data_IF_868912384987
#
_entry.id   IF_868912384987
#
_cell.length_a   1.000
_cell.length_b   1.000
_cell.length_c   1.000
_cell.angle_alpha   90.00
_cell.angle_beta   90.00
_cell.angle_gamma   90.00
#
_symmetry.space_group_name_H-M   'P 1'
#
loop_
_entity.id
_entity.type
_entity.pdbx_description
1 polymer ?
#
# COMPACT_ATOMS: atom_id res chain seq x y z
N UNK A 1 9.65 -11.51 -3.30
CA UNK A 1 8.23 -11.23 -3.53
C UNK A 1 7.57 -9.44 -3.87
N UNK A 2 6.26 -9.73 -4.42
CA UNK A 2 6.56 -8.05 -5.46
C UNK A 2 6.26 -6.86 -4.65
N UNK A 3 5.73 -7.33 -3.40
CA UNK A 3 5.48 -6.13 -2.47
C UNK A 3 6.75 -5.91 -1.65
N UNK A 4 7.27 -7.18 -1.18
CA UNK A 4 8.33 -7.05 -0.24
C UNK A 4 9.65 -6.38 -0.88
N UNK A 5 9.63 -6.64 -2.38
CA UNK A 5 10.78 -5.74 -3.14
C UNK A 5 10.46 -4.59 -3.42
N UNK A 6 9.01 -3.84 -3.87
CA UNK A 6 8.46 -2.57 -4.15
C UNK A 6 8.98 -1.64 -2.56
N UNK A 7 8.93 -2.11 -1.57
CA UNK A 7 8.58 -1.48 -0.23
C UNK A 7 10.26 -1.35 -0.54
N UNK A 8 10.75 -2.51 -0.39
CA UNK A 8 12.60 -2.13 -0.01
C UNK A 8 12.49 -0.92 -0.89
N UNK A 9 12.79 -1.08 -2.07
CA UNK A 9 13.56 0.08 -3.18
C UNK A 9 12.28 1.28 -2.56
N UNK A 10 11.37 1.47 -2.09
CA UNK A 10 10.98 2.70 -1.44
C UNK A 10 11.18 3.38 -0.69
N UNK A 11 11.41 2.60 0.45
CA UNK A 11 12.44 2.69 1.40
C UNK A 11 13.64 3.42 0.86
N UNK A 12 14.64 2.72 0.34
CA UNK A 12 16.09 2.56 -0.21
C UNK A 12 15.68 4.17 -0.71
N UNK A 13 14.94 4.80 -1.60
CA UNK A 13 14.46 5.93 -2.58
C UNK A 13 14.18 6.84 -1.43
N UNK A 14 13.30 7.15 -0.79
CA UNK A 14 13.23 7.96 0.15
C UNK A 14 14.05 8.17 1.35
N UNK A 15 15.19 6.96 1.87
CA UNK A 15 16.13 7.40 2.74
C UNK A 15 17.15 7.84 1.78
N UNK A 16 17.59 7.89 0.55
CA UNK A 16 18.65 8.58 0.00
C UNK A 16 18.20 9.95 -0.10
N UNK A 17 16.90 10.27 -0.60
CA UNK A 17 16.37 11.72 -0.39
C UNK A 17 16.25 12.14 0.67
N UNK A 18 15.93 11.77 1.71
CA UNK A 18 15.70 12.05 3.25
C UNK A 18 16.19 13.65 3.42
N UNK A 19 17.35 13.88 3.46
CA UNK A 19 17.77 15.09 3.76
C UNK A 19 16.84 16.64 2.80
N UNK A 20 16.86 16.02 1.58
CA UNK A 20 15.95 17.18 0.41
C UNK A 20 15.09 16.89 0.80
N UNK A 21 13.95 15.91 1.35
CA UNK A 21 12.41 16.04 1.71
C UNK A 21 12.66 16.99 3.18
N UNK A 22 13.64 16.70 4.13
CA UNK A 22 13.39 17.21 5.24
C UNK A 22 13.24 18.95 4.65
N UNK A 23 14.61 18.90 4.42
CA UNK A 23 14.54 20.44 4.16
C UNK A 23 13.69 20.88 2.95
N UNK A 24 12.91 20.43 2.15
CA UNK A 24 11.49 20.50 1.58
C UNK A 24 10.39 21.40 2.62
N UNK A 25 10.52 20.44 3.18
CA UNK A 25 9.04 20.26 4.10
C UNK A 25 8.84 21.53 5.17
N UNK A 26 10.30 21.83 5.75
CA UNK A 26 10.48 23.06 6.44
C UNK A 26 10.08 24.51 5.77
N UNK A 27 10.43 23.86 4.02
CA UNK A 27 10.26 25.37 4.02
C UNK A 27 9.15 25.39 3.49
N UNK A 28 8.38 24.52 3.24
CA UNK A 28 7.07 24.21 2.40
C UNK A 28 6.31 22.67 2.34
N UNK A 29 5.55 22.44 3.43
CA UNK A 29 4.47 21.22 3.13
C UNK A 29 4.62 20.44 1.51
N UNK A 30 4.15 21.49 0.99
CA UNK A 30 3.33 21.02 -0.44
C UNK A 30 4.80 20.91 -1.06
N UNK A 31 5.80 20.76 -1.18
CA UNK A 31 6.72 20.94 -2.10
C UNK A 31 8.06 19.75 -1.48
N UNK A 32 7.75 19.20 -0.12
CA UNK A 32 8.34 18.00 0.51
C UNK A 32 7.36 17.27 0.25
N UNK A 33 5.58 17.20 0.11
CA UNK A 33 5.15 15.93 0.02
C UNK A 33 5.65 15.47 -1.85
N UNK A 34 4.94 16.59 -2.60
CA UNK A 34 5.51 16.50 -3.88
C UNK A 34 7.04 15.88 -4.61
N UNK A 35 7.83 16.10 -3.72
CA UNK A 35 8.82 15.03 -3.83
C UNK A 35 8.78 14.02 -3.55
N UNK A 36 8.08 13.33 -2.31
CA UNK A 36 7.78 11.69 -1.64
C UNK A 36 7.30 10.98 -2.67
N UNK A 37 5.77 12.15 -3.37
CA UNK A 37 5.46 11.90 -4.35
C UNK A 37 5.34 11.27 -5.63
N UNK A 38 6.60 11.76 -6.25
CA UNK A 38 7.63 11.96 -7.41
C UNK A 38 8.96 10.12 -6.90
N UNK A 39 8.83 10.30 -6.03
CA UNK A 39 9.78 8.97 -5.70
C UNK A 39 8.29 7.61 -5.25
N UNK A 40 7.71 8.21 -4.73
CA UNK A 40 6.61 6.88 -5.24
C UNK A 40 6.22 6.35 -6.34
N UNK A 41 6.01 7.16 -7.29
CA UNK A 41 5.81 7.35 -8.91
C UNK A 41 6.85 6.51 -9.71
N UNK A 42 7.95 7.10 -9.48
CA UNK A 42 9.74 6.78 -10.01
C UNK A 42 9.43 5.24 -9.85
N UNK A 43 9.39 4.76 -8.57
CA UNK A 43 9.47 3.31 -7.46
C UNK A 43 8.40 2.32 -8.57
N UNK A 44 7.30 3.29 -8.63
CA UNK A 44 6.08 2.22 -8.51
C UNK A 44 5.79 1.40 -10.16
N UNK A 45 6.61 2.98 -10.99
CA UNK A 45 6.32 2.24 -12.22
C UNK A 45 7.47 1.52 -12.48
N UNK A 46 8.71 1.17 -11.78
CA UNK A 46 9.40 -0.17 -12.19
C UNK A 46 8.30 -1.47 -11.94
N UNK A 47 7.43 -1.59 -11.56
CA UNK A 47 6.54 -2.43 -10.94
C UNK A 47 5.00 -2.48 -11.99
N UNK A 48 5.02 -1.55 -13.04
CA UNK A 48 3.72 -1.19 -13.16
C UNK A 48 2.39 -0.77 -12.20
N UNK A 49 2.91 -0.25 -11.37
CA UNK A 49 1.97 -0.14 -10.07
C UNK A 49 2.37 1.53 -9.87
N UNK A 50 1.16 2.19 -9.78
CA UNK A 50 0.99 3.81 -9.37
C UNK A 50 1.12 3.85 -7.75
N UNK A 51 2.26 3.96 -7.35
CA UNK A 51 2.32 3.55 -5.96
C UNK A 51 2.13 5.31 -4.98
N UNK A 52 1.34 5.26 -4.57
CA UNK A 52 1.15 6.99 -3.19
C UNK A 52 1.79 6.46 -1.85
N UNK A 53 2.65 7.47 -1.69
CA UNK A 53 2.44 7.33 -0.32
C UNK A 53 1.52 8.53 0.74
N UNK A 54 0.83 7.98 2.00
CA UNK A 54 -0.02 8.63 2.37
C UNK A 54 0.35 9.18 3.59
N UNK A 55 0.01 10.16 3.90
CA UNK A 55 -0.02 10.67 5.38
C UNK A 55 -1.48 10.71 5.93
N UNK A 56 -2.17 10.28 6.33
CA UNK A 56 -3.88 10.11 6.68
C UNK A 56 -3.88 11.13 7.93
N UNK A 57 -2.93 11.45 9.07
CA UNK A 57 -3.12 12.09 10.10
C UNK A 57 -1.96 13.23 10.72
N UNK A 58 -2.32 14.20 11.17
CA UNK A 58 -1.58 15.68 11.28
C UNK A 58 -0.38 14.95 11.90
N UNK A 59 0.67 15.60 11.28
CA UNK A 59 2.37 14.46 12.39
C UNK A 59 2.68 13.58 11.31
N UNK A 60 1.90 13.02 10.59
CA UNK A 60 2.80 12.06 9.95
C UNK A 60 3.47 12.02 8.85
N UNK A 61 3.55 13.17 8.21
CA UNK A 61 4.50 13.23 7.12
C UNK A 61 6.04 13.55 8.16
N UNK A 62 6.10 14.35 9.13
CA UNK A 62 7.21 14.54 10.11
C UNK A 62 8.21 13.32 10.85
N UNK A 63 7.53 11.90 10.74
CA UNK A 63 7.65 10.61 11.31
C UNK A 63 8.39 10.13 10.15
N UNK A 64 9.99 10.40 10.24
CA UNK A 64 10.49 10.33 9.12
C UNK A 64 11.07 9.22 8.85
N UNK A 65 11.19 8.19 9.63
CA UNK A 65 11.64 6.67 9.95
C UNK A 65 10.70 6.01 9.70
N UNK A 66 9.11 6.47 9.61
CA UNK A 66 8.06 5.56 8.94
C UNK A 66 8.06 5.64 7.49
N UNK A 67 8.74 6.36 6.50
CA UNK A 67 8.50 6.34 5.07
C UNK A 67 8.66 5.14 4.76
N UNK A 68 7.77 5.30 3.72
CA UNK A 68 7.54 3.17 3.17
C UNK A 68 7.20 2.60 4.23
N UNK A 69 7.52 2.37 5.40
CA UNK A 69 7.05 1.50 6.36
C UNK A 69 5.40 1.45 6.41
N UNK A 70 4.85 2.24 5.91
CA UNK A 70 2.98 2.07 6.43
C UNK A 70 2.59 3.12 5.59
N UNK A 71 1.22 3.73 5.28
CA UNK A 71 0.16 4.01 4.77
C UNK A 71 0.68 4.49 3.36
N UNK A 72 0.66 3.37 2.23
CA UNK A 72 0.83 2.95 1.26
C UNK A 72 -0.67 2.74 0.09
N UNK A 73 -1.18 3.02 -0.79
CA UNK A 73 -1.78 2.79 -2.09
C UNK A 73 -1.45 2.36 -2.88
N UNK A 74 -1.61 1.75 -3.49
CA UNK A 74 -1.39 0.80 -4.85
C UNK A 74 -2.10 0.66 -5.90
N UNK A 75 -2.20 0.92 -7.17
CA UNK A 75 -3.04 1.05 -8.21
C UNK A 75 -2.83 0.36 -9.12
N UNK A 76 -2.99 -0.68 -9.52
CA UNK A 76 -2.17 -2.07 -10.09
C UNK A 76 -3.25 -2.03 -11.28
N UNK A 77 -4.15 -2.46 -11.64
CA UNK A 77 -4.90 -2.27 -12.38
C UNK A 77 -6.43 -1.52 -12.80
N UNK A 78 -6.17 -0.43 -13.73
CA UNK A 78 -7.76 0.49 -13.59
C UNK A 78 -8.82 -0.09 -13.79
N UNK A 79 -8.70 -0.92 -15.25
CA UNK A 79 -9.90 -1.90 -15.61
C UNK A 79 -10.26 -3.01 -15.05
N UNK A 80 -9.57 -3.18 -14.05
CA UNK A 80 -10.31 -4.20 -13.40
C UNK A 80 -11.14 -3.88 -12.46
N UNK A 81 -12.35 -4.70 -12.24
CA UNK A 81 -13.90 -4.46 -11.13
C UNK A 81 -14.26 -5.67 -11.08
N UNK A 82 -13.39 -6.79 -11.00
CA UNK A 82 -13.47 -7.91 -10.18
C UNK A 82 -12.28 -8.75 -9.92
N UNK A 83 -12.44 -9.48 -8.48
CA UNK A 83 -11.40 -10.53 -8.73
C UNK A 83 -11.16 -11.59 -9.42
N UNK A 84 -10.02 -12.65 -9.62
CA UNK A 84 -10.42 -13.40 -10.36
C UNK A 84 -10.81 -14.96 -9.50
N UNK A 85 -10.98 -14.46 -8.26
CA UNK A 85 -11.40 -15.42 -7.17
C UNK A 85 -12.16 -15.46 -6.35
N UNK A 86 -13.14 -16.03 -5.18
CA UNK A 86 -14.33 -15.64 -4.45
C UNK A 86 -13.22 -14.86 -3.22
N UNK A 87 -13.93 -13.69 -3.20
CA UNK A 87 -13.81 -12.30 -1.94
C UNK A 87 -13.77 -13.34 -0.86
N UNK A 88 -13.99 -14.52 -0.59
CA UNK A 88 -14.33 -14.99 0.66
C UNK A 88 -12.82 -16.04 1.25
N UNK A 89 -12.11 -16.13 -0.22
CA UNK A 89 -10.75 -16.63 -0.16
C UNK A 89 -9.56 -15.71 0.84
N UNK A 90 -9.46 -14.49 -0.04
CA UNK A 90 -9.03 -13.72 0.58
C UNK A 90 -9.43 -13.45 2.24
N UNK A 91 -10.27 -13.63 2.44
CA UNK A 91 -10.70 -13.25 3.87
C UNK A 91 -10.66 -14.44 4.85
N UNK A 92 -10.42 -15.70 4.60
CA UNK A 92 -9.61 -16.86 4.84
C UNK A 92 -8.48 -16.35 4.82
N UNK A 93 -7.48 -16.05 3.88
CA UNK A 93 -6.21 -15.88 3.66
C UNK A 93 -5.67 -14.59 4.59
N UNK A 94 -6.55 -13.94 5.36
CA UNK A 94 -5.96 -12.86 6.10
C UNK A 94 -6.30 -13.06 7.38
N UNK A 95 -7.04 -14.17 7.61
CA UNK A 95 -7.13 -14.70 9.01
C UNK A 95 -6.16 -15.81 9.55
N UNK A 96 -5.74 -16.54 8.10
CA UNK A 96 -5.22 -17.48 8.17
C UNK A 96 -3.53 -16.71 8.44
N UNK A 97 -3.23 -15.70 7.92
CA UNK A 97 -1.74 -15.02 7.80
C UNK A 97 -1.96 -14.20 9.12
N UNK A 98 -2.73 -13.00 9.16
CA UNK A 98 -2.65 -11.78 9.87
C UNK A 98 -3.44 -12.08 11.76
N UNK A 99 -4.34 -12.93 11.64
CA UNK A 99 -4.62 -13.80 13.11
C UNK A 99 -6.06 -13.46 13.22
N UNK A 100 -6.09 -13.23 14.57
CA UNK A 100 -7.36 -12.79 14.95
C UNK A 100 -7.97 -11.26 14.30
N UNK A 101 -8.50 -10.55 12.90
CA UNK A 101 -8.71 -9.76 12.53
C UNK A 101 -10.20 -9.52 12.03
N UNK A 102 -10.67 -8.55 11.64
CA UNK A 102 -12.10 -8.20 11.03
C UNK A 102 -12.38 -8.11 9.56
N UNK A 103 -13.06 -8.92 8.98
CA UNK A 103 -13.09 -9.03 7.75
C UNK A 103 -15.02 -8.69 7.31
N UNK A 104 -14.45 -7.83 6.01
CA UNK A 104 -16.05 -7.37 5.89
C UNK A 104 -15.85 -6.86 4.19
N UNK A 105 -17.08 -7.05 3.13
CA UNK A 105 -16.92 -6.32 2.29
C UNK A 105 -17.20 -4.69 2.00
N UNK A 106 -15.82 -5.03 1.42
CA UNK A 106 -15.61 -3.19 0.98
C UNK A 106 -16.75 -2.59 -0.61
N UNK A 107 -17.40 -2.24 -0.30
CA UNK A 107 -18.08 -1.76 -1.55
C UNK A 107 -17.66 -0.72 -1.83
N UNK A 108 -17.00 -0.47 -3.05
CA UNK A 108 -16.74 0.94 -3.78
C UNK A 108 -17.76 1.24 -4.88
N UNK A 109 -18.32 2.35 -5.31
CA UNK A 109 -18.78 2.86 -6.45
C UNK A 109 -18.76 1.42 -7.88
N UNK A 110 -19.56 1.59 -9.07
CA UNK A 110 -19.84 0.59 -9.71
C UNK A 110 -19.67 -0.91 -9.49
N UNK A 111 -20.30 -0.95 -8.77
CA UNK A 111 -20.43 -2.77 -8.24
C UNK A 111 -18.80 -3.20 -8.12
N UNK A 112 -18.23 -2.90 -7.56
CA UNK A 112 -16.97 -3.37 -7.31
C UNK A 112 -17.02 -3.30 -6.43
N UNK A 113 -17.04 -5.07 -6.13
CA UNK A 113 -16.91 -6.19 -4.82
C UNK A 113 -15.40 -5.92 -3.87
N UNK A 114 -15.53 -5.44 -3.49
CA UNK A 114 -13.66 -5.50 -2.37
C UNK A 114 -13.49 -6.40 -1.17
N UNK A 115 -12.74 -6.39 -0.55
CA UNK A 115 -12.49 -6.96 1.16
C UNK A 115 -12.04 -5.71 1.59
N UNK A 116 -12.72 -5.39 2.92
CA UNK A 116 -11.99 -4.60 4.22
C UNK A 116 -11.07 -5.66 5.33
N UNK A 117 -10.28 -5.69 5.36
CA UNK A 117 -9.52 -6.52 6.25
C UNK A 117 -9.03 -5.48 7.72
N UNK A 118 -9.53 -5.02 9.08
CA UNK A 118 -9.38 -4.58 9.73
C UNK A 118 -9.05 -4.68 10.98
N UNK A 119 -8.69 -3.74 12.15
CA UNK A 119 -8.78 -4.10 13.41
C UNK A 119 -8.71 -2.78 14.07
N UNK A 120 -8.77 -2.81 15.49
CA UNK A 120 -8.41 -1.64 16.41
C UNK A 120 -7.27 -0.40 15.48
N UNK A 121 -7.58 0.43 15.37
CA UNK A 121 -6.83 1.14 14.53
C UNK A 121 -6.12 1.36 13.09
N UNK A 122 -6.54 0.41 12.69
CA UNK A 122 -5.86 -0.40 10.74
C UNK A 122 -6.58 -0.95 10.24
N UNK A 123 -6.58 -0.90 9.14
CA UNK A 123 -7.06 -1.11 7.91
C UNK A 123 -6.37 -1.46 6.36
N UNK A 124 -6.90 -2.66 5.97
CA UNK A 124 -6.41 -2.71 4.44
C UNK A 124 -7.55 -2.73 3.74
N UNK A 125 -7.86 -2.01 2.60
CA UNK A 125 -8.79 -2.19 2.01
C UNK A 125 -8.17 -2.69 0.21
N UNK A 126 -8.48 -4.27 -0.27
CA UNK A 126 -8.26 -5.06 -0.95
C UNK A 126 -9.55 -4.32 -1.95
N UNK A 127 -9.45 -4.08 -3.08
CA UNK A 127 -10.31 -3.37 -4.03
C UNK A 127 -9.79 -4.31 -5.35
N UNK A 128 -10.40 -4.87 -6.79
CA UNK A 128 -9.95 -5.30 -7.32
C UNK A 128 -8.87 -4.82 -8.26
N UNK A 129 -8.79 -2.96 -7.97
CA UNK A 129 -8.18 -2.54 -9.18
C UNK A 129 -7.39 -2.06 -8.62
N UNK A 130 -7.02 -2.14 -6.82
CA UNK A 130 -6.08 -1.29 -5.80
C UNK A 130 -5.84 -1.99 -4.14
N UNK A 131 -4.78 -1.68 -3.69
CA UNK A 131 -4.66 -2.36 -2.71
C UNK A 131 -4.36 -0.61 -1.22
N UNK A 132 -5.11 -0.54 -0.55
CA UNK A 132 -4.70 0.58 0.12
C UNK A 132 -4.64 0.08 1.60
N UNK A 133 -3.44 0.43 1.96
CA UNK A 133 -2.66 -0.37 3.51
C UNK A 133 -2.54 0.90 4.45
N UNK A 134 -3.58 1.02 5.36
CA UNK A 134 -3.65 1.80 6.58
C UNK A 134 -2.87 1.02 8.00
N UNK A 135 -2.11 0.71 7.99
CA UNK A 135 -0.85 -0.16 8.90
C UNK A 135 0.74 -0.31 8.73
N UNK A 136 1.47 -0.48 9.89
CA UNK A 136 2.85 -0.45 9.48
C UNK A 136 3.02 -2.04 9.03
N UNK A 137 3.72 -1.90 7.55
CA UNK A 137 4.45 -3.25 7.60
C UNK A 137 5.21 -3.93 8.31
N UNK A 138 4.84 -5.01 9.31
CA UNK A 138 5.63 -6.14 9.91
C UNK A 138 5.58 -6.91 8.76
N UNK A 139 6.37 -8.35 9.49
CA UNK A 139 6.00 -9.28 9.06
C UNK A 139 4.53 -10.35 8.39
N UNK A 140 3.71 -10.12 8.95
CA UNK A 140 2.60 -11.05 8.82
C UNK A 140 2.16 -9.66 7.35
N UNK A 141 1.74 -8.48 7.77
CA UNK A 141 1.15 -7.38 6.94
C UNK A 141 1.85 -7.82 5.59
N UNK A 142 3.26 -7.94 5.77
CA UNK A 142 4.07 -8.02 4.06
C UNK A 142 3.88 -9.22 3.35
N UNK A 143 3.66 -10.24 4.53
CA UNK A 143 3.51 -11.74 3.98
C UNK A 143 2.26 -11.85 3.28
N UNK A 144 1.36 -11.06 3.88
CA UNK A 144 -0.19 -11.27 3.36
C UNK A 144 -0.18 -10.39 1.85
N UNK A 145 0.48 -8.59 1.89
CA UNK A 145 0.82 -8.59 1.00
C UNK A 145 1.49 -8.95 -0.18
N UNK A 146 2.53 -9.57 -0.01
CA UNK A 146 3.17 -10.38 -1.42
C UNK A 146 2.20 -11.40 -1.45
N UNK A 147 1.21 -12.20 -0.94
CA UNK A 147 0.64 -13.32 -1.38
C UNK A 147 -0.74 -12.36 -2.20
N UNK A 148 -1.41 -11.39 -1.89
CA UNK A 148 -2.21 -10.38 -2.68
C UNK A 148 -1.57 -10.40 -3.99
N UNK A 149 -0.21 -9.39 -3.56
CA UNK A 149 0.45 -9.14 -5.11
C UNK A 149 0.56 -10.29 -6.53
N UNK A 150 0.74 -11.74 -5.97
CA UNK A 150 1.04 -13.08 -6.31
C UNK A 150 -0.30 -13.49 -6.81
N UNK A 151 -1.70 -14.00 -5.66
CA UNK A 151 -2.94 -14.46 -6.08
C UNK A 151 -3.75 -13.78 -6.71
N UNK A 152 -4.02 -12.40 -5.89
CA UNK A 152 -5.06 -11.66 -6.13
C UNK A 152 -4.94 -10.69 -7.31
N UNK A 153 -3.64 -10.07 -7.34
CA UNK A 153 -3.24 -8.96 -8.39
C UNK A 153 -2.98 -9.57 -9.22
N UNK A 154 -2.44 -10.65 -9.47
CA UNK A 154 -1.55 -11.30 -10.44
C UNK A 154 -0.11 -10.68 -11.11
N UNK A 155 0.70 -9.79 -10.60
CA UNK A 155 1.52 -8.94 -10.71
C UNK A 155 2.28 -9.45 -11.43
N UNK A 156 2.86 -9.60 -12.11
CA UNK A 156 4.08 -10.40 -13.27
C UNK A 156 5.39 -9.89 -12.33
N UNK A 157 6.26 -10.42 -12.03
CA UNK A 157 7.67 -10.25 -12.12
C UNK A 157 8.82 -9.94 -13.74
N UNK A 158 8.88 -9.05 -13.50
CA UNK A 158 9.65 -8.36 -15.20
C UNK A 158 11.41 -8.95 -15.29
#
# INVERSE_FOLDING_TARGET
MIFSELIGDLQKELKANLAQIVYLLKKNPAMGYTRIVEIGKEVGKKYNIKLVVNFPKEGRIEEYDMYGKRDLSLIIDYERKKFPMDRNIIKEKAYEILGDVKTEDAYMYENKEGVRVFDEGWKIDILPHSLHIWTVFDEKVTKFCDWLMDEVYLVKRK
#
